data_IF_089322580733
#
_entry.id   IF_089322580733
#
_cell.length_a   1.000
_cell.length_b   1.000
_cell.length_c   1.000
_cell.angle_alpha   90.00
_cell.angle_beta   90.00
_cell.angle_gamma   90.00
#
_symmetry.space_group_name_H-M   'P 1'
#
loop_
_entity.id
_entity.type
_entity.pdbx_description
1 polymer ?
#
# COMPACT_ATOMS: atom_id res chain seq x y z
N UNK A 1 -2.61 1.87 20.21
CA UNK A 1 -1.58 2.06 19.33
C UNK A 1 -2.04 3.09 17.83
N UNK A 2 -1.15 3.61 17.54
CA UNK A 2 -1.20 4.79 16.52
C UNK A 2 -2.50 3.68 15.13
N UNK A 3 -1.87 2.67 14.73
CA UNK A 3 -2.24 2.23 13.80
C UNK A 3 -4.09 1.49 14.42
N UNK A 4 -4.34 0.91 15.23
CA UNK A 4 -5.62 0.76 15.20
C UNK A 4 -6.38 1.88 14.95
N UNK A 5 -6.43 3.30 14.75
CA UNK A 5 -7.16 4.06 14.47
C UNK A 5 -7.41 4.66 12.86
N UNK A 6 -5.85 4.10 12.36
CA UNK A 6 -6.19 3.70 10.87
C UNK A 6 -6.97 2.58 10.45
N UNK A 7 -6.48 1.45 10.87
CA UNK A 7 -7.03 0.36 10.51
C UNK A 7 -8.77 0.32 10.63
N UNK A 8 -8.88 0.97 12.02
CA UNK A 8 -10.69 1.25 11.46
C UNK A 8 -11.40 2.63 11.00
N UNK A 9 -10.24 3.16 10.48
CA UNK A 9 -10.97 4.36 9.39
C UNK A 9 -11.00 3.59 8.00
N UNK A 10 -9.63 2.82 7.37
CA UNK A 10 -9.94 2.09 6.70
C UNK A 10 -11.29 1.08 6.70
N UNK A 11 -11.35 0.38 7.55
CA UNK A 11 -12.64 -0.38 7.95
C UNK A 11 -13.86 0.41 7.35
N UNK A 12 -14.15 1.79 8.07
CA UNK A 12 -15.33 2.95 7.82
C UNK A 12 -15.21 3.36 6.30
N UNK A 13 -14.33 2.80 5.67
CA UNK A 13 -14.17 3.43 4.61
C UNK A 13 -14.63 2.27 3.54
N UNK A 14 -14.11 0.78 3.84
CA UNK A 14 -14.80 0.36 3.15
C UNK A 14 -15.99 -0.53 3.48
N UNK A 15 -16.50 -0.08 4.26
CA UNK A 15 -18.07 -0.02 4.83
C UNK A 15 -18.98 0.90 3.91
N UNK A 16 -18.22 2.52 3.90
CA UNK A 16 -18.53 3.23 2.94
C UNK A 16 -18.93 2.94 1.82
N UNK A 17 -18.33 1.82 1.01
CA UNK A 17 -18.05 1.65 -0.33
C UNK A 17 -17.28 2.71 -1.04
N UNK A 18 -16.28 3.14 -0.92
CA UNK A 18 -15.05 4.14 -0.92
C UNK A 18 -13.90 3.00 -2.36
N UNK A 19 -13.15 1.67 -1.64
CA UNK A 19 -12.80 1.28 -2.07
C UNK A 19 -13.31 -0.45 -1.67
N UNK A 20 -13.04 -1.45 -2.10
CA UNK A 20 -13.46 -3.25 -1.91
C UNK A 20 -12.59 -3.41 -0.99
N UNK A 21 -11.33 -2.99 -0.82
CA UNK A 21 -10.16 -3.78 0.40
C UNK A 21 -8.85 -2.76 0.25
N UNK A 22 -8.44 -3.12 0.53
CA UNK A 22 -6.76 -2.11 1.28
C UNK A 22 -5.58 -3.10 1.93
N UNK A 23 -4.48 -3.06 1.66
CA UNK A 23 -2.91 -3.35 2.16
C UNK A 23 -2.73 -2.72 2.50
N UNK A 24 -2.49 -2.48 3.97
CA UNK A 24 -1.61 -1.29 4.51
C UNK A 24 0.11 -2.00 5.34
N UNK A 25 0.95 -1.38 5.16
CA UNK A 25 1.84 -1.33 5.84
C UNK A 25 2.36 -0.41 6.95
N UNK A 26 3.14 -1.02 8.09
CA UNK A 26 3.61 0.58 9.13
C UNK A 26 4.83 -0.16 9.84
N UNK A 27 5.81 0.21 9.30
CA UNK A 27 7.43 0.34 9.95
C UNK A 27 7.30 1.44 11.00
N UNK A 28 8.04 0.84 11.93
CA UNK A 28 8.74 1.50 13.24
C UNK A 28 9.60 0.14 14.07
N UNK A 29 10.17 1.37 14.77
CA UNK A 29 11.59 0.83 15.95
C UNK A 29 11.65 -0.65 14.98
N UNK A 30 12.42 -0.76 13.81
CA UNK A 30 13.28 -1.70 12.82
C UNK A 30 12.13 -2.72 12.26
N UNK A 31 10.71 -2.75 12.75
CA UNK A 31 9.89 -3.96 12.59
C UNK A 31 8.67 -3.56 11.74
N UNK A 32 8.21 -4.47 10.65
CA UNK A 32 7.09 -4.73 9.86
C UNK A 32 5.66 -4.84 10.36
N UNK A 33 4.57 -4.57 10.22
CA UNK A 33 3.09 -4.55 10.51
C UNK A 33 2.33 -4.29 9.58
N UNK A 34 1.98 -5.75 9.26
CA UNK A 34 1.10 -5.61 7.95
C UNK A 34 -0.42 -5.95 8.22
N UNK A 35 -1.52 -5.57 7.49
CA UNK A 35 -2.74 -5.37 7.55
C UNK A 35 -3.27 -5.58 6.09
N UNK A 36 -4.26 -6.55 5.69
CA UNK A 36 -4.97 -7.12 5.00
C UNK A 36 -6.58 -6.82 4.78
N UNK A 37 -7.38 -6.07 4.59
CA UNK A 37 -8.86 -5.66 4.49
C UNK A 37 -9.64 -5.83 3.45
N UNK A 38 -10.61 -6.14 3.43
CA UNK A 38 -11.79 -6.49 2.42
C UNK A 38 -11.48 -7.29 1.16
N UNK A 39 -11.89 -6.87 0.08
CA UNK A 39 -11.99 -8.15 -1.04
C UNK A 39 -10.91 -7.02 -1.97
N UNK A 40 -10.00 -7.67 -3.03
CA UNK A 40 -9.01 -7.52 -3.79
C UNK A 40 -9.82 -7.69 -5.26
N UNK A 41 -10.92 -8.08 -5.44
CA UNK A 41 -11.53 -8.64 -6.48
C UNK A 41 -13.32 -9.01 -5.89
N UNK A 42 -13.81 -8.36 -5.95
CA UNK A 42 -15.41 -8.48 -5.29
C UNK A 42 -15.97 -9.04 -6.53
N UNK A 43 -15.93 -9.19 -7.53
CA UNK A 43 -16.85 -9.75 -9.08
C UNK A 43 -16.55 -11.39 -8.27
N UNK A 44 -15.20 -11.87 -8.34
CA UNK A 44 -14.67 -12.85 -7.84
C UNK A 44 -14.58 -13.43 -6.55
N UNK A 45 -14.79 -12.51 -5.78
CA UNK A 45 -15.00 -13.00 -4.14
C UNK A 45 -13.51 -13.12 -3.84
N UNK A 46 -11.90 -12.35 -4.35
CA UNK A 46 -10.89 -12.61 -4.10
C UNK A 46 -10.57 -11.76 -2.59
N UNK A 47 -10.21 -11.89 -1.38
CA UNK A 47 -9.79 -10.87 -0.22
C UNK A 47 -8.72 -10.52 -0.86
N UNK A 48 -8.11 -9.69 -0.07
CA UNK A 48 -7.21 -8.95 -0.13
C UNK A 48 -5.96 -9.85 0.68
N UNK A 49 -5.01 -9.80 0.18
CA UNK A 49 -3.82 -10.83 1.06
C UNK A 49 -2.16 -10.35 0.45
N UNK A 50 -1.42 -10.95 1.12
CA UNK A 50 -0.22 -10.86 1.27
C UNK A 50 0.41 -11.25 -0.41
N UNK A 51 1.36 -10.33 -1.08
CA UNK A 51 1.90 -10.22 -2.46
C UNK A 51 0.89 -9.61 -3.60
N UNK A 52 -0.30 -8.90 -3.32
CA UNK A 52 -1.20 -8.69 -4.16
C UNK A 52 0.07 -7.44 -4.68
N UNK A 53 -0.46 -7.18 -5.92
CA UNK A 53 0.46 -5.99 -7.15
C UNK A 53 -0.65 -5.07 -7.29
N UNK A 54 -0.68 -3.63 -7.09
CA UNK A 54 -1.48 -2.67 -6.90
C UNK A 54 -0.18 -1.58 -8.48
N UNK A 55 -1.35 -1.35 -9.32
CA UNK A 55 -0.65 0.39 -9.44
C UNK A 55 0.05 1.01 -8.85
N UNK A 56 1.02 1.49 -8.55
CA UNK A 56 1.36 2.48 -8.19
C UNK A 56 1.18 3.90 -8.43
N UNK A 57 0.71 4.38 -10.19
CA UNK A 57 0.03 5.28 -10.35
C UNK A 57 1.14 6.32 -9.76
N UNK A 58 0.81 8.14 -9.56
CA UNK A 58 1.70 8.86 -9.05
C UNK A 58 3.10 8.38 -8.10
N UNK A 59 2.54 7.68 -6.85
CA UNK A 59 3.62 6.97 -6.70
C UNK A 59 5.31 6.36 -7.20
N UNK A 60 5.01 5.97 -8.30
CA UNK A 60 6.09 5.30 -9.22
C UNK A 60 7.24 6.79 -9.41
N UNK A 61 6.71 7.93 -9.78
CA UNK A 61 7.62 9.11 -9.59
C UNK A 61 9.01 9.27 -8.52
N UNK A 62 8.45 9.08 -7.06
CA UNK A 62 8.96 8.86 -5.83
C UNK A 62 10.21 7.56 -5.94
N UNK A 63 9.87 6.43 -7.27
CA UNK A 63 10.94 5.45 -7.12
C UNK A 63 11.83 6.11 -8.32
N UNK A 64 10.79 6.40 -9.78
CA UNK A 64 11.56 6.53 -10.85
C UNK A 64 12.27 7.50 -10.99
N UNK A 65 11.71 8.80 -10.53
CA UNK A 65 12.44 10.00 -10.52
C UNK A 65 13.19 10.31 -9.47
N UNK A 66 13.32 10.14 -7.73
CA UNK A 66 13.43 10.49 -6.52
C UNK A 66 14.52 9.38 -6.65
N UNK A 67 14.92 8.15 -6.75
CA UNK A 67 15.69 6.81 -6.60
C UNK A 67 16.49 6.87 -7.97
N UNK A 68 15.57 6.06 -8.67
CA UNK A 68 16.69 5.63 -10.49
C UNK A 68 17.55 6.35 -10.85
N UNK A 69 16.72 7.41 -10.69
CA UNK A 69 17.07 8.62 -11.92
C UNK A 69 18.83 9.08 -11.20
N UNK A 70 18.42 9.93 -9.74
CA UNK A 70 19.89 10.29 -9.24
C UNK A 70 21.23 9.27 -9.13
N UNK A 71 20.10 7.92 -8.70
CA UNK A 71 21.18 6.08 -8.75
C UNK A 71 22.03 6.40 -9.94
N UNK A 72 21.62 6.17 -10.93
CA UNK A 72 22.03 5.50 -12.48
C UNK A 72 22.55 7.17 -12.83
N UNK A 73 22.15 8.11 -12.85
CA UNK A 73 23.14 9.41 -13.13
C UNK A 73 24.25 9.88 -12.69
N UNK A 74 24.57 9.21 -11.06
CA UNK A 74 25.97 9.27 -10.26
C UNK A 74 26.83 8.05 -11.13
N UNK A 75 26.40 6.58 -11.56
CA UNK A 75 27.16 5.99 -12.17
C UNK A 75 27.57 6.47 -13.66
N UNK A 76 27.71 7.73 -14.06
CA UNK A 76 27.84 8.05 -15.80
C UNK A 76 29.01 9.11 -15.20
N UNK A 77 29.33 9.40 -14.48
CA UNK A 77 30.38 10.05 -14.09
C UNK A 77 31.93 9.11 -13.95
#
# INVERSE_FOLDING_TARGET
>A
MKWTKIIKKIEEQIEAGIYPGASFAYFKDNQWTEFYLGQSDPEHGLHTEAGLVYDLASVSKVVGVGTVLPFCGKNVN
#
